data_IF_070630299259
#
_entry.id   IF_070630299259
#
_cell.length_a   1.000
_cell.length_b   1.000
_cell.length_c   1.000
_cell.angle_alpha   90.00
_cell.angle_beta   90.00
_cell.angle_gamma   90.00
#
_symmetry.space_group_name_H-M   'P 1'
#
loop_
_entity.id
_entity.type
_entity.pdbx_description
1 polymer ?
#
# COMPACT_ATOMS: atom_id res chain seq x y z
N UNK A 1 -1.74 40.40 -21.68
CA UNK A 1 -2.82 39.65 -21.01
C UNK A 1 -2.07 38.22 -20.91
N UNK A 2 -1.89 37.77 -19.29
CA UNK A 2 -1.38 36.26 -19.22
C UNK A 2 -2.29 35.23 -20.04
N UNK A 3 -2.10 34.52 -20.38
CA UNK A 3 -3.13 32.94 -20.65
C UNK A 3 -3.41 32.43 -20.09
N UNK A 4 -5.08 32.02 -19.95
CA UNK A 4 -6.04 31.88 -18.76
C UNK A 4 -5.35 30.19 -19.08
N UNK A 5 -5.63 29.72 -18.01
CA UNK A 5 -5.22 27.65 -17.58
C UNK A 5 -3.72 27.60 -18.47
N UNK A 6 -3.26 26.57 -17.75
CA UNK A 6 -2.38 25.59 -18.10
C UNK A 6 -2.21 24.75 -18.91
N UNK A 7 -1.93 24.58 -19.65
CA UNK A 7 -1.70 23.18 -21.27
C UNK A 7 -1.17 22.54 -20.90
N UNK A 8 -0.94 21.89 -19.60
CA UNK A 8 0.16 20.67 -19.75
C UNK A 8 -0.85 19.52 -19.09
N UNK A 9 -2.20 20.32 -18.44
CA UNK A 9 -3.34 19.04 -18.25
C UNK A 9 -4.82 19.42 -19.21
N UNK A 10 -4.11 19.32 -20.66
CA UNK A 10 -4.69 19.31 -21.81
C UNK A 10 -4.51 17.98 -22.03
N UNK A 11 -5.65 16.93 -22.46
CA UNK A 11 -7.38 17.29 -22.33
C UNK A 11 -7.43 17.05 -21.11
N UNK A 12 -8.76 18.03 -20.68
CA UNK A 12 -9.03 17.88 -19.52
C UNK A 12 -10.65 17.08 -19.79
N UNK A 13 -10.65 15.68 -19.39
CA UNK A 13 -11.19 14.70 -19.39
C UNK A 13 -11.15 13.88 -18.40
N UNK A 14 -12.64 13.30 -17.61
CA UNK A 14 -12.93 12.10 -16.68
C UNK A 14 -11.74 11.19 -16.56
N UNK A 15 -11.45 11.36 -15.99
CA UNK A 15 -10.35 9.86 -15.19
C UNK A 15 -10.95 8.88 -16.03
N UNK A 16 -10.11 7.96 -16.42
CA UNK A 16 -10.79 6.52 -17.00
C UNK A 16 -10.61 5.42 -15.54
N UNK A 17 -10.08 6.02 -14.02
CA UNK A 17 -10.51 4.92 -12.93
C UNK A 17 -10.49 5.96 -12.04
N UNK A 18 -10.73 5.63 -10.64
CA UNK A 18 -11.30 5.96 -9.82
C UNK A 18 -9.93 5.86 -9.00
N UNK A 19 -9.45 4.71 -9.19
CA UNK A 19 -7.86 5.11 -8.49
C UNK A 19 -6.76 5.28 -9.31
N UNK A 20 -6.23 6.03 -7.90
CA UNK A 20 -5.11 6.67 -8.69
C UNK A 20 -3.74 6.29 -8.75
N UNK A 21 -3.20 6.42 -9.53
CA UNK A 21 -1.97 5.41 -10.11
C UNK A 21 -0.55 6.37 -9.92
N UNK A 22 0.76 5.96 -9.20
CA UNK A 22 1.79 6.74 -9.38
C UNK A 22 2.52 6.36 -10.67
N UNK A 23 2.94 7.01 -11.42
CA UNK A 23 3.50 7.15 -12.75
C UNK A 23 5.18 6.50 -12.83
N UNK A 24 5.84 7.59 -11.40
CA UNK A 24 7.21 7.75 -10.94
C UNK A 24 7.10 7.21 -9.46
N UNK A 25 8.41 6.43 -9.12
CA UNK A 25 8.51 6.17 -7.91
C UNK A 25 9.85 6.85 -6.93
N UNK A 26 10.26 7.18 -5.80
CA UNK A 26 11.55 7.38 -5.34
C UNK A 26 12.13 6.07 -5.22
N UNK A 27 13.36 6.25 -5.16
CA UNK A 27 14.57 5.63 -4.33
C UNK A 27 14.46 5.62 -3.31
N UNK A 28 14.51 4.63 -2.49
CA UNK A 28 14.22 4.53 -0.48
C UNK A 28 15.75 4.25 -0.83
N UNK A 29 16.62 4.68 0.45
CA UNK A 29 17.61 4.16 1.19
C UNK A 29 17.58 3.41 2.81
N UNK A 30 17.77 2.31 3.04
CA UNK A 30 17.39 1.52 4.51
C UNK A 30 17.60 0.09 3.81
N UNK A 31 16.15 -0.17 5.08
CA UNK A 31 16.25 -1.50 4.52
C UNK A 31 14.76 -1.45 3.51
N UNK A 32 14.63 -2.57 3.08
CA UNK A 32 13.28 -3.40 2.01
C UNK A 32 11.75 -2.47 2.86
N UNK A 33 11.26 -1.89 2.47
CA UNK A 33 9.78 -1.91 2.45
C UNK A 33 9.22 -0.63 1.46
N UNK A 34 7.48 -0.99 1.58
CA UNK A 34 6.60 -0.69 0.88
C UNK A 34 6.97 1.23 0.64
N UNK A 35 6.70 1.49 -0.70
CA UNK A 35 6.70 2.95 -1.05
C UNK A 35 5.79 3.92 -0.62
N UNK A 36 4.53 3.11 -0.58
CA UNK A 36 3.24 4.02 -0.93
C UNK A 36 2.54 3.21 -0.23
N UNK A 37 1.16 3.77 0.41
CA UNK A 37 0.04 2.90 1.39
C UNK A 37 -1.41 4.07 0.63
N UNK A 38 -1.85 2.77 0.43
CA UNK A 38 -3.45 3.32 0.02
C UNK A 38 -4.10 3.87 1.54
N UNK A 39 -4.99 5.23 1.04
CA UNK A 39 -5.79 5.87 2.29
C UNK A 39 -7.06 6.55 1.37
N UNK A 40 -8.14 6.38 2.52
CA UNK A 40 -9.48 7.26 1.81
C UNK A 40 -9.33 8.56 2.75
N UNK A 41 -9.84 9.68 2.27
CA UNK A 41 -10.20 10.80 2.63
C UNK A 41 -11.14 10.87 3.76
N UNK A 42 -11.36 11.02 4.97
CA UNK A 42 -12.33 10.80 6.02
C UNK A 42 -13.18 12.49 6.27
N UNK A 43 -11.97 13.39 6.32
CA UNK A 43 -12.76 14.65 6.63
C UNK A 43 -11.45 16.16 6.49
N UNK A 44 -11.67 17.02 6.49
CA UNK A 44 -10.86 17.99 7.27
C UNK A 44 -10.96 18.99 8.41
N UNK A 45 -10.29 18.89 9.09
CA UNK A 45 -9.98 20.00 10.46
C UNK A 45 -9.19 20.80 10.01
N UNK A 46 -8.49 22.09 11.34
CA UNK A 46 -7.72 23.36 11.86
C UNK A 46 -7.47 22.71 12.55
N UNK A 47 -6.02 22.77 12.53
CA UNK A 47 -5.03 22.77 14.20
C UNK A 47 -4.75 24.53 14.41
N UNK A 48 -4.35 24.26 15.55
CA UNK A 48 -3.45 25.27 16.21
C UNK A 48 -2.08 25.34 16.41
N UNK A 49 -1.48 25.76 15.16
CA UNK A 49 -0.18 25.11 15.45
C UNK A 49 0.94 26.40 15.71
N UNK A 50 1.96 26.25 16.87
CA UNK A 50 2.95 27.10 16.97
C UNK A 50 4.11 26.93 15.89
N UNK A 51 4.37 28.45 15.10
CA UNK A 51 5.64 27.92 14.08
C UNK A 51 7.23 28.01 14.76
N UNK A 52 7.23 27.47 14.22
CA UNK A 52 8.81 26.62 14.82
C UNK A 52 9.99 27.32 14.04
N UNK A 53 9.36 27.83 12.14
CA UNK A 53 10.94 28.14 11.54
C UNK A 53 11.36 29.62 12.19
N UNK A 54 12.46 29.22 12.19
CA UNK A 54 13.54 30.33 12.50
C UNK A 54 13.20 31.76 11.86
N UNK A 55 13.41 33.31 11.76
CA UNK A 55 13.20 34.07 10.58
C UNK A 55 11.91 34.36 10.26
N UNK A 56 11.01 33.26 10.57
CA UNK A 56 9.47 34.01 10.29
C UNK A 56 9.11 35.11 11.37
N UNK A 57 8.03 35.92 10.79
CA UNK A 57 7.35 36.98 11.09
C UNK A 57 6.70 36.38 11.99
N UNK A 58 5.95 35.36 12.23
CA UNK A 58 4.46 34.42 13.20
C UNK A 58 5.76 33.50 14.08
N UNK A 59 7.51 33.76 13.67
CA UNK A 59 7.60 32.82 14.75
C UNK A 59 7.46 32.43 16.53
N UNK A 60 7.45 31.48 17.02
CA UNK A 60 6.91 31.22 18.54
C UNK A 60 5.25 31.39 18.42
N UNK A 61 4.65 32.03 17.51
CA UNK A 61 2.92 32.06 17.61
C UNK A 61 1.97 31.26 16.88
N UNK A 62 1.08 31.63 17.67
CA UNK A 62 -0.02 30.35 16.73
C UNK A 62 -0.57 30.55 15.78
N UNK A 63 -0.70 29.91 15.01
CA UNK A 63 -0.96 29.79 13.68
C UNK A 63 -1.98 28.77 12.97
N UNK A 64 -3.01 29.47 12.33
CA UNK A 64 -4.41 28.81 12.27
C UNK A 64 -3.44 27.61 11.12
N UNK A 65 -3.84 26.69 11.16
CA UNK A 65 -3.28 25.38 9.51
C UNK A 65 -4.44 24.40 9.76
N UNK A 66 -5.46 24.19 8.08
CA UNK A 66 -5.94 23.41 8.00
C UNK A 66 -5.03 22.53 7.37
N UNK A 67 -5.62 21.15 7.99
CA UNK A 67 -5.31 19.81 7.56
C UNK A 67 -6.31 18.99 7.46
N UNK A 68 -5.81 17.93 6.34
CA UNK A 68 -7.10 16.90 5.96
C UNK A 68 -6.86 15.18 7.37
N UNK A 69 -7.54 14.77 7.06
CA UNK A 69 -7.78 13.32 7.83
C UNK A 69 -7.77 12.33 6.66
N UNK A 70 -7.11 11.10 6.93
CA UNK A 70 -6.87 10.31 6.11
C UNK A 70 -7.24 9.18 6.91
N UNK A 71 -7.85 8.22 6.52
CA UNK A 71 -8.07 6.85 7.25
C UNK A 71 -7.36 5.52 6.63
N UNK A 72 -6.40 5.04 7.40
CA UNK A 72 -5.46 4.12 6.54
C UNK A 72 -5.90 2.78 7.29
N UNK A 73 -7.03 1.89 6.51
CA UNK A 73 -7.01 0.92 7.41
C UNK A 73 -5.92 -0.38 6.64
N UNK A 74 -5.09 -1.48 7.40
CA UNK A 74 -3.91 -2.40 7.00
C UNK A 74 -4.23 -2.93 5.57
N UNK A 75 -3.36 -2.27 5.23
CA UNK A 75 -3.49 -3.82 3.84
C UNK A 75 -2.64 -4.78 3.56
N UNK A 76 -3.32 -5.91 2.82
CA UNK A 76 -3.00 -6.82 2.99
C UNK A 76 -1.78 -7.32 1.60
N UNK A 77 -0.96 -7.89 2.36
CA UNK A 77 0.03 -8.29 0.79
C UNK A 77 -0.16 -9.47 0.30
N UNK A 78 -0.78 -9.50 -1.16
CA UNK A 78 -1.34 -10.41 -1.71
C UNK A 78 -0.34 -11.13 -2.35
N UNK A 79 1.06 -10.70 -3.01
CA UNK A 79 2.13 -11.30 -3.49
C UNK A 79 2.81 -10.48 -4.60
N UNK A 80 3.41 -10.34 -5.39
CA UNK A 80 4.99 -10.37 -5.84
C UNK A 80 5.08 -10.27 -7.35
N UNK A 81 5.02 -9.09 -7.66
CA UNK A 81 5.45 -9.45 -9.49
C UNK A 81 6.47 -8.98 -9.60
N UNK A 82 7.83 -9.53 -9.85
CA UNK A 82 9.21 -9.14 -10.71
C UNK A 82 8.89 -8.58 -12.44
N UNK A 83 10.11 -8.29 -12.50
CA UNK A 83 10.33 -7.40 -13.34
C UNK A 83 11.78 -7.25 -14.21
N UNK A 84 11.92 -7.68 -15.27
CA UNK A 84 13.16 -7.40 -15.79
C UNK A 84 13.07 -6.18 -16.99
N UNK A 85 14.69 -5.79 -17.18
CA UNK A 85 14.69 -4.91 -18.33
C UNK A 85 15.10 -5.27 -19.39
N UNK A 86 14.57 -4.70 -20.58
CA UNK A 86 14.68 -4.98 -22.14
C UNK A 86 14.93 -3.64 -22.67
N UNK A 87 15.28 -3.82 -24.12
CA UNK A 87 15.60 -2.46 -24.54
C UNK A 87 14.08 -1.93 -24.49
N UNK A 88 13.16 -2.62 -25.19
CA UNK A 88 11.83 -1.97 -24.93
C UNK A 88 11.00 -1.23 -23.37
N UNK A 89 11.71 -1.35 -22.22
CA UNK A 89 11.72 -1.17 -21.15
C UNK A 89 11.59 -2.70 -19.91
N UNK A 90 10.78 -2.47 -18.82
CA UNK A 90 10.39 -3.30 -17.70
C UNK A 90 9.19 -4.26 -18.39
N UNK A 91 9.77 -5.35 -18.59
CA UNK A 91 8.95 -6.56 -19.19
C UNK A 91 8.83 -7.54 -17.75
N UNK A 92 7.58 -8.14 -17.42
CA UNK A 92 7.05 -8.82 -16.55
C UNK A 92 7.73 -10.72 -16.89
N UNK A 93 8.37 -10.80 -15.78
CA UNK A 93 9.15 -11.80 -15.36
C UNK A 93 8.07 -13.26 -14.72
N UNK A 94 7.63 -12.88 -13.27
CA UNK A 94 7.32 -13.55 -12.92
C UNK A 94 5.90 -13.47 -11.27
N UNK A 95 5.09 -13.86 -11.39
CA UNK A 95 4.55 -13.04 -10.37
C UNK A 95 3.61 -14.01 -9.36
N UNK A 96 4.38 -14.25 -7.59
CA UNK A 96 3.83 -14.91 -7.04
C UNK A 96 2.67 -14.63 -6.20
N UNK A 97 1.11 -14.83 -5.89
CA UNK A 97 0.48 -14.54 -5.38
C UNK A 97 -0.07 -15.55 -4.55
N UNK A 98 -0.60 -15.33 -3.41
CA UNK A 98 -0.93 -15.81 -1.85
C UNK A 98 -2.48 -15.30 -1.80
N UNK A 99 -3.35 -15.83 -2.35
CA UNK A 99 -4.99 -15.32 -2.44
C UNK A 99 -5.45 -15.76 -1.27
N UNK A 100 -5.07 -16.67 -0.25
CA UNK A 100 -5.37 -16.87 1.10
C UNK A 100 -4.49 -16.28 2.16
N UNK A 101 -5.27 -14.81 2.57
CA UNK A 101 -4.39 -13.89 3.56
C UNK A 101 -4.55 -14.66 4.86
N UNK A 102 -3.08 -14.41 5.63
CA UNK A 102 -3.09 -14.68 7.16
C UNK A 102 -3.58 -13.16 7.74
N UNK A 103 -4.41 -13.37 8.47
CA UNK A 103 -4.45 -12.03 9.49
C UNK A 103 -3.84 -12.17 10.65
N UNK A 104 -2.96 -13.23 11.07
CA UNK A 104 -1.94 -13.77 12.53
C UNK A 104 -1.15 -12.33 11.74
N UNK A 105 -0.65 -11.68 13.46
CA UNK A 105 0.52 -10.87 13.18
C UNK A 105 1.30 -10.87 14.41
N UNK A 106 2.94 -10.77 14.40
CA UNK A 106 3.22 -10.56 15.64
C UNK A 106 2.98 -9.49 16.29
N UNK A 107 3.18 -9.33 17.37
CA UNK A 107 3.08 -7.61 18.08
C UNK A 107 4.46 -6.88 17.76
N UNK A 108 5.46 -7.42 17.54
CA UNK A 108 6.41 -6.59 16.86
C UNK A 108 5.98 -5.96 15.84
N UNK A 109 5.54 -6.31 15.16
CA UNK A 109 4.57 -6.03 13.64
C UNK A 109 3.31 -4.41 13.88
N UNK A 110 2.86 -5.14 14.96
CA UNK A 110 1.90 -4.34 14.67
C UNK A 110 1.62 -2.98 15.64
N UNK A 111 1.12 -1.21 14.77
CA UNK A 111 1.39 -0.16 15.55
C UNK A 111 1.62 -0.12 17.35
N UNK A 112 2.39 0.56 17.30
CA UNK A 112 2.51 0.83 18.91
C UNK A 112 1.23 1.14 20.01
N UNK A 113 0.38 1.27 19.23
CA UNK A 113 -0.97 2.20 19.88
C UNK A 113 -2.28 0.77 19.66
N UNK A 114 -1.67 -0.51 19.37
CA UNK A 114 -2.49 -1.30 18.97
C UNK A 114 -2.12 -2.50 19.67
N UNK A 115 -2.90 -3.06 20.97
CA UNK A 115 -2.70 -4.69 21.44
C UNK A 115 -2.89 -5.92 20.03
N UNK A 116 -2.65 -6.65 20.26
CA UNK A 116 -2.69 -8.08 19.38
C UNK A 116 -4.19 -8.48 19.63
N UNK A 117 -4.55 -8.50 21.10
CA UNK A 117 -5.70 -8.65 21.51
C UNK A 117 -7.03 -7.85 20.42
N UNK A 118 -6.54 -6.42 20.29
CA UNK A 118 -7.70 -5.67 19.95
C UNK A 118 -7.55 -5.67 18.21
N UNK A 119 -6.28 -5.85 17.96
CA UNK A 119 -6.52 -6.16 16.55
C UNK A 119 -7.19 -7.69 15.89
N UNK A 120 -7.04 -8.97 16.95
CA UNK A 120 -7.91 -9.68 16.63
C UNK A 120 -9.30 -9.96 16.81
N UNK A 121 -9.74 -8.79 17.92
CA UNK A 121 -11.15 -8.54 18.02
C UNK A 121 -11.71 -7.19 16.74
N UNK A 122 -10.81 -7.33 16.66
CA UNK A 122 -11.32 -6.17 14.93
C UNK A 122 -11.70 -7.15 14.10
N UNK A 123 -10.77 -7.90 13.86
CA UNK A 123 -10.97 -9.36 12.45
C UNK A 123 -11.94 -9.55 12.82
N UNK A 124 -11.59 -10.00 14.02
CA UNK A 124 -13.37 -11.37 14.46
C UNK A 124 -14.58 -10.57 14.71
N UNK A 125 -14.64 -9.23 14.66
CA UNK A 125 -15.97 -8.36 13.94
C UNK A 125 -16.37 -8.51 12.88
N UNK A 126 -15.52 -8.30 12.21
CA UNK A 126 -15.77 -8.93 10.73
C UNK A 126 -16.48 -10.11 10.16
N UNK A 127 -17.39 -10.40 10.08
CA UNK A 127 -17.59 -11.48 9.87
C UNK A 127 -17.58 -12.74 9.23
N UNK A 128 -17.03 -11.24 7.52
CA UNK A 128 -16.67 -11.91 6.39
C UNK A 128 -15.07 -12.81 6.71
N UNK A 129 -14.23 -12.54 7.86
CA UNK A 129 -12.98 -12.69 7.87
C UNK A 129 -12.95 -13.90 9.65
N UNK A 130 -14.08 -13.86 9.99
CA UNK A 130 -14.74 -14.42 10.96
C UNK A 130 -14.47 -16.29 10.94
N UNK A 131 -15.07 -16.44 9.88
CA UNK A 131 -15.53 -17.89 9.21
C UNK A 131 -14.12 -19.23 9.25
N UNK A 132 -12.85 -18.79 8.47
CA UNK A 132 -12.31 -19.59 7.60
C UNK A 132 -10.73 -19.11 7.71
N UNK A 133 -9.94 -19.73 9.02
CA UNK A 133 -8.46 -19.39 8.41
C UNK A 133 -8.08 -20.16 7.41
N UNK A 134 -7.28 -19.38 6.12
CA UNK A 134 -6.96 -19.91 4.84
C UNK A 134 -7.91 -20.24 3.64
N UNK A 135 -9.07 -19.16 4.26
CA UNK A 135 -10.39 -19.36 2.79
C UNK A 135 -9.90 -18.11 2.16
N UNK A 136 -10.15 -17.98 0.47
CA UNK A 136 -9.74 -17.25 -0.08
C UNK A 136 -11.03 -15.79 0.21
N UNK A 137 -10.34 -14.87 0.41
CA UNK A 137 -11.07 -13.56 0.77
C UNK A 137 -12.15 -13.12 -0.15
N UNK A 138 -13.45 -13.39 0.42
CA UNK A 138 -14.73 -13.32 -0.35
C UNK A 138 -14.54 -12.09 -0.88
N UNK A 139 -14.46 -10.54 -0.61
CA UNK A 139 -14.35 -9.57 -1.49
C UNK A 139 -13.20 -9.36 -2.76
N UNK A 140 -12.20 -10.27 -2.82
CA UNK A 140 -11.12 -10.51 -3.86
C UNK A 140 -12.18 -10.72 -4.97
N UNK A 141 -13.26 -11.76 -4.58
CA UNK A 141 -13.84 -12.20 -6.14
C UNK A 141 -14.99 -11.20 -6.89
N UNK A 142 -14.75 -9.77 -5.96
CA UNK A 142 -15.53 -8.46 -6.82
C UNK A 142 -14.50 -8.03 -7.58
N UNK A 143 -13.27 -8.15 -7.62
CA UNK A 143 -12.56 -7.69 -8.74
C UNK A 143 -11.68 -8.54 -9.34
N UNK A 144 -11.70 -9.87 -8.85
CA UNK A 144 -10.76 -10.88 -10.01
C UNK A 144 -11.61 -11.91 -10.28
N UNK A 145 -12.09 -12.73 -11.22
CA UNK A 145 -12.20 -13.36 -11.77
C UNK A 145 -11.29 -14.76 -11.70
N UNK A 146 -11.03 -15.08 -10.54
CA UNK A 146 -9.87 -16.34 -10.45
C UNK A 146 -10.16 -17.58 -10.33
N UNK A 147 -9.51 -18.30 -11.34
CA UNK A 147 -9.45 -20.12 -11.35
C UNK A 147 -9.48 -20.82 -10.34
N UNK A 148 -10.09 -21.80 -9.86
CA UNK A 148 -10.03 -22.40 -8.92
C UNK A 148 -8.83 -23.44 -8.34
N UNK A 149 -8.49 -23.31 -9.21
CA UNK A 149 -6.38 -23.78 -9.54
C UNK A 149 -6.27 -22.82 -8.35
N UNK A 150 -5.92 -21.52 -8.75
CA UNK A 150 -4.99 -20.45 -8.15
C UNK A 150 -5.77 -19.73 -6.85
N UNK A 151 -6.46 -20.69 -6.91
CA UNK A 151 -7.10 -19.95 -5.32
C UNK A 151 -6.31 -20.75 -3.95
N UNK A 152 -5.81 -22.22 -4.71
CA UNK A 152 -5.03 -22.83 -3.30
C UNK A 152 -3.36 -22.80 -3.84
N UNK A 153 -2.96 -22.22 -4.73
CA UNK A 153 -1.82 -22.02 -5.27
C UNK A 153 -0.92 -21.63 -4.06
N UNK A 154 0.41 -22.56 -3.36
CA UNK A 154 1.12 -22.33 -3.10
C UNK A 154 2.32 -20.89 -3.71
N UNK A 155 2.72 -20.04 -3.45
CA UNK A 155 3.26 -19.09 -4.01
C UNK A 155 5.04 -19.66 -4.07
N UNK A 156 5.35 -20.56 -3.37
CA UNK A 156 6.85 -21.01 -2.72
C UNK A 156 7.50 -20.99 -3.97
N UNK A 157 7.10 -22.26 -5.28
CA UNK A 157 7.66 -22.57 -6.14
C UNK A 157 8.27 -21.08 -7.16
N UNK A 158 7.76 -20.39 -7.27
CA UNK A 158 7.71 -18.79 -7.75
C UNK A 158 8.77 -18.13 -6.89
N UNK A 159 8.49 -17.91 -5.82
CA UNK A 159 9.22 -17.08 -4.84
C UNK A 159 10.74 -17.66 -4.93
N UNK A 160 11.16 -18.99 -4.73
CA UNK A 160 12.09 -19.99 -4.87
C UNK A 160 12.84 -19.67 -6.15
N UNK A 161 11.98 -19.27 -7.36
CA UNK A 161 12.63 -19.27 -9.08
C UNK A 161 13.16 -17.67 -8.74
N UNK A 162 12.55 -17.15 -8.11
CA UNK A 162 12.64 -15.06 -7.75
C UNK A 162 13.86 -15.00 -7.08
N UNK A 163 14.36 -15.93 -6.25
CA UNK A 163 15.52 -15.43 -5.29
C UNK A 163 16.57 -16.33 -5.79
N UNK A 164 16.53 -17.88 -6.84
CA UNK A 164 17.33 -18.31 -7.61
C UNK A 164 17.74 -17.08 -9.49
N UNK A 165 17.24 -16.32 -9.46
CA UNK A 165 16.85 -15.29 -10.84
C UNK A 165 17.05 -13.55 -10.27
N UNK A 166 17.47 -13.53 -9.17
CA UNK A 166 17.29 -11.84 -8.36
C UNK A 166 18.61 -11.85 -9.15
N UNK A 167 19.16 -11.58 -10.29
CA UNK A 167 20.27 -10.57 -11.02
C UNK A 167 19.72 -10.54 -12.29
N UNK A 168 18.40 -10.84 -12.37
CA UNK A 168 17.43 -11.03 -13.51
C UNK A 168 16.52 -9.76 -13.55
N UNK A 169 16.51 -9.58 -11.69
CA UNK A 169 15.55 -8.77 -11.52
C UNK A 169 15.71 -7.37 -11.56
N UNK A 170 14.83 -6.20 -12.15
CA UNK A 170 15.47 -4.99 -12.32
C UNK A 170 14.26 -4.21 -11.88
N UNK A 171 12.93 -4.78 -11.12
CA UNK A 171 11.99 -3.82 -10.69
C UNK A 171 11.43 -5.26 -9.67
N UNK A 172 11.12 -5.21 -8.71
CA UNK A 172 9.64 -6.20 -7.67
C UNK A 172 8.74 -4.84 -7.15
N UNK A 173 7.99 -5.38 -7.43
CA UNK A 173 6.64 -4.73 -6.89
C UNK A 173 5.84 -5.79 -6.01
N UNK A 174 5.11 -5.07 -4.80
CA UNK A 174 4.21 -5.70 -3.87
C UNK A 174 2.51 -5.62 -4.64
N UNK A 175 1.57 -7.26 -4.85
CA UNK A 175 0.40 -6.57 -4.97
C UNK A 175 -0.14 -6.78 -3.43
N UNK A 176 -0.92 -5.58 -3.72
CA UNK A 176 -1.53 -5.31 -2.29
C UNK A 176 -2.70 -5.18 -2.19
N UNK A 177 -3.53 -5.61 -1.57
CA UNK A 177 -5.16 -5.13 -1.53
C UNK A 177 -5.75 -4.34 -0.57
N UNK A 178 -6.65 -2.99 -0.76
CA UNK A 178 -6.96 -2.58 0.74
C UNK A 178 -8.14 -3.43 1.14
N UNK A 179 -8.81 -2.64 2.92
CA UNK A 179 -9.32 -3.28 3.44
C UNK A 179 -10.77 -2.82 3.76
N UNK A 180 -11.55 -2.39 2.70
CA UNK A 180 -12.22 -0.75 2.78
C UNK A 180 -13.29 -1.48 4.17
N UNK A 181 -13.25 -2.48 4.60
CA UNK A 181 -14.50 -3.02 5.22
C UNK A 181 -13.99 -2.51 6.93
N UNK A 182 -12.78 -2.22 6.86
CA UNK A 182 -11.83 -1.61 8.13
C UNK A 182 -12.27 -0.26 8.30
N UNK A 183 -12.47 0.31 6.88
CA UNK A 183 -12.47 2.08 6.82
C UNK A 183 -13.90 2.47 7.25
N UNK A 184 -14.01 2.76 8.41
CA UNK A 184 -15.79 3.23 9.05
C UNK A 184 -16.39 4.38 8.22
N UNK A 185 -15.54 5.43 7.25
CA UNK A 185 -16.47 6.33 6.56
C UNK A 185 -16.68 5.63 5.15
N UNK A 186 -16.52 4.49 4.79
CA UNK A 186 -16.48 3.96 3.13
C UNK A 186 -17.53 3.13 2.97
N UNK A 187 -18.23 3.33 2.28
CA UNK A 187 -19.56 1.82 2.10
C UNK A 187 -18.75 1.25 1.00
N UNK A 188 -17.92 0.48 1.04
CA UNK A 188 -17.31 0.03 0.13
C UNK A 188 -17.24 -1.59 0.60
N UNK A 189 -17.38 -2.33 -0.47
CA UNK A 189 -17.32 -3.98 -0.27
C UNK A 189 -15.72 -4.44 -0.98
N UNK A 190 -15.69 -3.75 -2.21
CA UNK A 190 -15.03 -3.89 -3.20
C UNK A 190 -13.32 -3.66 -2.92
N UNK A 191 -12.54 -4.35 -2.74
CA UNK A 191 -10.98 -3.80 -2.11
C UNK A 191 -10.68 -3.13 -3.94
N UNK A 192 -9.86 -2.64 -3.33
CA UNK A 192 -8.51 -1.66 -4.14
C UNK A 192 -7.45 -2.81 -4.52
N UNK A 193 -7.02 -3.29 -5.86
CA UNK A 193 -5.35 -3.90 -5.76
C UNK A 193 -4.77 -2.88 -6.80
N UNK A 194 -3.35 -3.07 -5.71
CA UNK A 194 -2.55 -2.01 -6.48
C UNK A 194 -1.03 -2.93 -6.13
N UNK A 195 -0.31 -1.73 -7.29
CA UNK A 195 1.31 -2.57 -7.64
C UNK A 195 1.98 -1.60 -6.76
N UNK A 196 3.05 -1.98 -5.61
CA UNK A 196 3.76 -1.01 -4.90
C UNK A 196 4.92 -1.48 -5.10
N UNK A 197 6.04 -0.83 -5.41
CA UNK A 197 7.40 -1.22 -5.36
C UNK A 197 7.92 -1.35 -4.00
N UNK A 198 8.49 -2.56 -3.93
CA UNK A 198 9.69 -2.41 -2.58
C UNK A 198 10.79 -1.72 -2.73
N UNK A 199 11.49 -0.94 -1.98
CA UNK A 199 12.62 -0.12 -2.43
C UNK A 199 13.28 -0.18 -1.07
N UNK A 200 14.27 -0.04 -0.85
CA UNK A 200 15.88 -0.08 0.48
C UNK A 200 16.25 -1.78 0.45
N UNK A 201 17.25 -1.76 0.82
CA UNK A 201 18.44 -2.98 0.28
C UNK A 201 18.85 -3.20 -0.69
N UNK A 202 19.07 -4.52 -0.85
CA UNK A 202 19.49 -5.40 -2.39
C UNK A 202 18.16 -5.75 -2.68
N UNK A 203 18.07 -6.63 -3.73
CA UNK A 203 16.92 -7.12 -4.91
C UNK A 203 16.84 -8.62 -3.68
N UNK A 204 17.85 -9.25 -3.13
CA UNK A 204 17.97 -10.21 -2.52
C UNK A 204 16.75 -9.95 -1.42
N UNK A 205 17.22 -9.19 -0.34
CA UNK A 205 16.80 -8.49 0.47
C UNK A 205 14.88 -8.33 0.25
N UNK A 206 14.51 -7.51 -0.74
CA UNK A 206 13.76 -7.12 -0.80
C UNK A 206 12.48 -8.73 -1.38
N UNK A 207 13.29 -9.58 -2.20
CA UNK A 207 12.15 -10.64 -2.42
C UNK A 207 12.40 -11.84 -0.79
N UNK A 208 13.11 -11.30 0.28
CA UNK A 208 13.21 -11.95 1.52
C UNK A 208 12.28 -11.32 2.55
N UNK A 209 11.93 -10.00 2.20
CA UNK A 209 11.14 -9.29 2.60
C UNK A 209 9.68 -9.35 2.45
N UNK A 210 9.42 -9.74 1.13
CA UNK A 210 8.19 -9.95 0.43
C UNK A 210 7.83 -11.61 0.99
N UNK A 211 8.73 -12.11 0.81
CA UNK A 211 8.77 -13.95 1.29
C UNK A 211 7.92 -13.69 2.90
N UNK A 212 8.84 -12.83 4.07
CA UNK A 212 8.37 -13.13 4.89
C UNK A 212 7.01 -12.60 5.26
N UNK A 213 6.40 -10.89 4.62
CA UNK A 213 5.39 -10.15 4.69
C UNK A 213 4.30 -10.80 3.85
N UNK A 214 4.41 -11.82 3.17
CA UNK A 214 3.56 -12.07 2.22
C UNK A 214 1.96 -12.90 3.06
N UNK A 215 1.01 -12.53 2.50
CA UNK A 215 -0.33 -12.65 3.36
C UNK A 215 -0.09 -12.26 4.51
N UNK A 216 0.23 -10.88 5.13
CA UNK A 216 0.28 -10.55 6.58
C UNK A 216 0.10 -8.89 5.94
N UNK A 217 -0.65 -8.55 7.03
CA UNK A 217 -1.33 -7.03 6.79
C UNK A 217 -0.14 -6.31 6.93
N UNK A 218 -0.14 -5.08 6.78
CA UNK A 218 0.83 -3.90 6.41
C UNK A 218 0.09 -2.40 6.93
N UNK A 219 0.63 -2.38 8.16
CA UNK A 219 0.31 -0.78 8.50
C UNK A 219 1.31 0.51 7.75
N UNK A 220 0.77 1.56 8.22
CA UNK A 220 0.93 3.06 7.43
C UNK A 220 2.19 3.37 8.38
N UNK A 221 2.33 3.14 9.57
CA UNK A 221 3.82 3.52 10.22
C UNK A 221 4.84 2.44 9.97
N UNK A 222 4.49 1.79 9.00
CA UNK A 222 5.89 0.72 8.58
C UNK A 222 6.50 1.47 7.30
N UNK A 223 5.60 2.08 6.66
CA UNK A 223 5.94 2.88 5.13
C UNK A 223 6.01 4.71 5.68
N UNK A 224 5.44 5.16 6.44
CA UNK A 224 5.63 6.65 6.86
C UNK A 224 6.25 6.69 8.46
N UNK A 225 6.93 7.74 7.95
CA UNK A 225 7.36 8.42 9.68
C UNK A 225 6.50 9.41 9.81
N UNK A 226 6.86 9.98 11.07
CA UNK A 226 6.24 11.66 11.65
C UNK A 226 7.50 12.65 11.44
N UNK A 227 6.65 13.62 10.94
CA UNK A 227 7.24 14.89 10.12
C UNK A 227 7.76 14.73 8.52
N UNK A 228 7.71 13.44 8.53
CA UNK A 228 7.63 13.55 6.72
C UNK A 228 7.02 13.93 5.42
N UNK A 229 7.75 14.38 4.81
CA UNK A 229 7.22 14.89 3.57
C UNK A 229 6.24 13.39 2.45
N UNK A 230 5.14 13.62 2.20
CA UNK A 230 4.41 12.79 1.49
C UNK A 230 3.72 13.23 0.24
N UNK A 231 4.19 12.78 -0.89
CA UNK A 231 3.23 12.72 -2.24
C UNK A 231 1.83 12.37 -2.06
N UNK A 232 0.78 12.76 -2.55
CA UNK A 232 -0.43 11.92 -2.35
C UNK A 232 -1.39 12.18 -4.18
N UNK A 233 -1.54 11.09 -4.07
CA UNK A 233 -2.16 10.88 -5.85
C UNK A 233 -3.33 10.76 -5.53
N UNK A 234 -4.59 11.63 -6.12
CA UNK A 234 -6.05 11.28 -6.34
C UNK A 234 -6.89 11.66 -7.62
N UNK A 235 -7.69 11.36 -7.68
CA UNK A 235 -8.69 11.95 -8.71
C UNK A 235 -9.78 12.74 -8.51
#
# INVERSE_FOLDING_TARGET
MPRRGSLQFYPRKRAATEVARFRSWPEIDGPPQLVAFPGYKAGMMHLIVVEDKPGSPLFGREVYTPVTIIETPPIMLLGVRAYTKNMYGLQHMATAINLSPRFEVEQSKLPDNISKSDYEKMIASLRVYREKPGLFMKDLSRRLTVPKSLRRASPDSVLERLESEVDQISDLRAIVCTLPRLATGVPKKAPEILEIPVKGGSMADRVSYVRERLGQPVFVQEVFTAGQFIDVTAV
#
